data_IF_317813177028
#
_entry.id   IF_317813177028
#
_cell.length_a   1.000
_cell.length_b   1.000
_cell.length_c   1.000
_cell.angle_alpha   90.00
_cell.angle_beta   90.00
_cell.angle_gamma   90.00
#
_symmetry.space_group_name_H-M   'P 1'
#
loop_
_entity.id
_entity.type
_entity.pdbx_description
1 polymer ?
#
# COMPACT_ATOMS: atom_id res chain seq x y z
N UNK A 1 13.74 -37.62 -36.25
CA UNK A 1 14.19 -37.09 -35.93
C UNK A 1 12.83 -36.30 -34.81
N UNK A 2 13.27 -36.34 -33.65
CA UNK A 2 12.63 -35.68 -32.64
C UNK A 2 12.04 -34.23 -32.81
N UNK A 3 11.08 -33.63 -32.03
CA UNK A 3 10.53 -32.66 -32.26
C UNK A 3 11.43 -30.98 -31.30
N UNK A 4 11.52 -29.79 -31.87
CA UNK A 4 12.13 -28.91 -31.35
C UNK A 4 10.84 -28.20 -29.78
N UNK A 5 11.04 -28.86 -28.96
CA UNK A 5 10.54 -28.39 -27.63
C UNK A 5 10.09 -26.94 -27.63
N UNK A 6 9.47 -26.02 -27.10
CA UNK A 6 8.94 -24.84 -27.57
C UNK A 6 9.80 -24.39 -25.52
N UNK A 7 10.71 -23.29 -26.00
CA UNK A 7 10.78 -23.01 -24.76
C UNK A 7 9.96 -21.67 -24.47
N UNK A 8 8.95 -21.82 -23.56
CA UNK A 8 8.63 -20.53 -23.20
C UNK A 8 8.85 -19.61 -22.05
N UNK A 9 9.31 -18.40 -22.31
CA UNK A 9 10.52 -17.59 -21.80
C UNK A 9 9.28 -17.21 -20.75
N UNK A 10 9.86 -16.71 -19.48
CA UNK A 10 9.20 -16.42 -18.22
C UNK A 10 8.61 -15.25 -18.60
N UNK A 11 7.13 -15.16 -18.66
CA UNK A 11 6.59 -13.51 -18.83
C UNK A 11 7.33 -12.70 -18.26
N UNK A 12 8.08 -12.19 -18.62
CA UNK A 12 8.24 -10.42 -18.50
C UNK A 12 6.82 -10.09 -17.89
N UNK A 13 6.72 -9.87 -16.48
CA UNK A 13 6.04 -9.32 -15.50
C UNK A 13 6.08 -7.72 -16.14
N UNK A 14 5.28 -7.47 -16.89
CA UNK A 14 5.19 -6.10 -17.60
C UNK A 14 4.74 -5.33 -16.29
N UNK A 15 6.64 -4.33 -16.18
CA UNK A 15 6.34 -3.13 -15.47
C UNK A 15 5.86 -2.24 -16.33
N UNK A 16 4.76 -2.34 -16.82
CA UNK A 16 4.23 -1.24 -17.87
C UNK A 16 2.24 -1.22 -17.47
N UNK A 17 2.17 -0.37 -16.89
CA UNK A 17 1.18 0.10 -16.20
C UNK A 17 1.11 1.09 -14.95
N UNK A 18 2.23 1.82 -15.02
CA UNK A 18 2.33 2.93 -13.88
C UNK A 18 1.39 4.25 -14.35
N UNK A 19 0.61 4.32 -14.61
CA UNK A 19 -0.34 5.58 -15.21
C UNK A 19 -0.02 6.64 -14.60
N UNK A 20 0.30 7.45 -15.10
CA UNK A 20 1.34 8.65 -14.60
C UNK A 20 -0.18 9.25 -13.74
N UNK A 21 -0.18 9.46 -12.46
CA UNK A 21 -1.22 10.16 -11.92
C UNK A 21 -1.23 11.54 -12.64
N UNK A 22 -2.27 12.36 -13.52
CA UNK A 22 -2.44 13.62 -13.57
C UNK A 22 -2.88 14.78 -12.62
N UNK A 23 -1.61 14.23 -11.32
CA UNK A 23 -2.22 15.39 -10.31
C UNK A 23 -0.70 15.99 -10.55
N UNK A 24 -0.77 16.98 -11.04
CA UNK A 24 0.29 18.51 -11.23
C UNK A 24 0.43 18.70 -10.02
N UNK A 25 1.14 18.45 -8.59
CA UNK A 25 1.32 18.67 -7.69
C UNK A 25 1.83 20.03 -7.69
N UNK A 26 1.74 20.84 -8.63
CA UNK A 26 2.15 22.40 -8.89
C UNK A 26 2.71 23.01 -7.12
N UNK A 27 3.72 22.72 -7.04
CA UNK A 27 4.55 23.69 -5.80
C UNK A 27 4.11 23.85 -4.32
N UNK A 28 3.31 23.02 -3.96
CA UNK A 28 3.02 22.78 -2.17
C UNK A 28 4.01 21.98 -1.62
N UNK A 29 4.84 22.64 -0.70
CA UNK A 29 5.60 22.32 0.35
C UNK A 29 5.18 21.22 0.85
N UNK A 30 5.15 19.95 -0.19
CA UNK A 30 5.08 18.55 0.51
C UNK A 30 5.29 17.77 1.88
N UNK A 31 6.19 18.50 2.46
CA UNK A 31 6.36 18.18 4.03
C UNK A 31 5.47 18.51 4.94
N UNK A 32 4.18 19.28 4.54
CA UNK A 32 3.05 19.76 4.86
C UNK A 32 1.88 18.98 4.49
N UNK A 33 2.07 17.74 3.82
CA UNK A 33 0.56 17.12 3.44
C UNK A 33 -0.43 16.69 4.26
N UNK A 34 -1.51 17.36 4.38
CA UNK A 34 -2.19 16.72 5.73
C UNK A 34 -3.06 14.97 5.99
N UNK A 35 -2.94 14.51 6.46
CA UNK A 35 -2.69 12.97 6.65
C UNK A 35 -4.13 11.98 5.83
N UNK A 36 -5.12 13.36 5.90
CA UNK A 36 -6.39 13.01 4.89
C UNK A 36 -6.22 13.20 3.39
N UNK A 37 -5.33 13.93 3.29
CA UNK A 37 -4.67 14.23 1.23
C UNK A 37 -4.21 13.25 1.23
N UNK A 38 -2.82 13.03 2.19
CA UNK A 38 -2.01 11.68 2.08
C UNK A 38 -2.85 10.51 1.65
N UNK A 39 -3.74 9.70 2.41
CA UNK A 39 -4.58 9.35 2.03
C UNK A 39 -6.03 8.82 1.04
N UNK A 40 -6.27 10.12 0.57
CA UNK A 40 -6.96 10.37 -0.24
C UNK A 40 -6.21 9.78 -1.81
N UNK A 41 -4.79 10.26 -1.60
CA UNK A 41 -3.91 9.94 -2.98
C UNK A 41 -3.08 8.81 -3.05
N UNK A 42 -2.91 8.09 -1.74
CA UNK A 42 -2.60 6.67 -1.57
C UNK A 42 -3.57 5.84 -2.54
N UNK A 43 -5.81 6.14 -1.53
CA UNK A 43 -6.37 5.30 -2.10
C UNK A 43 -6.99 5.84 -3.20
N UNK A 44 -6.78 6.84 -4.05
CA UNK A 44 -6.74 6.71 -5.93
C UNK A 44 -5.47 6.08 -6.20
N UNK A 45 -4.18 6.00 -6.09
CA UNK A 45 -3.17 4.76 -6.94
C UNK A 45 -3.87 3.94 -6.38
N UNK A 46 -3.83 2.86 -5.19
CA UNK A 46 -4.53 2.06 -5.07
C UNK A 46 -5.51 1.43 -5.70
N UNK A 47 -6.49 2.05 -6.08
CA UNK A 47 -7.86 1.70 -6.86
C UNK A 47 -7.23 2.11 -8.50
N UNK A 48 -6.49 2.45 -8.66
CA UNK A 48 -6.06 2.88 -10.41
C UNK A 48 -5.24 1.47 -10.47
N UNK A 49 -4.34 0.66 -9.39
CA UNK A 49 -3.99 -0.45 -9.28
C UNK A 49 -4.48 -1.57 -9.61
N UNK A 50 -4.82 -2.24 -10.84
CA UNK A 50 -5.46 -3.42 -10.64
C UNK A 50 -5.74 -4.42 -9.65
N UNK A 51 -4.68 -4.98 -9.70
CA UNK A 51 -4.82 -6.47 -8.63
C UNK A 51 -4.82 -6.05 -7.24
N UNK A 52 -4.08 -4.07 -6.65
CA UNK A 52 -4.26 -3.85 -5.51
C UNK A 52 -6.27 -3.37 -5.33
N UNK A 53 -6.83 -2.79 -6.23
CA UNK A 53 -8.06 -2.17 -6.29
C UNK A 53 -9.13 -3.69 -6.23
N UNK A 54 -8.41 -4.75 -6.84
CA UNK A 54 -9.35 -6.15 -6.87
C UNK A 54 -9.32 -6.69 -5.23
N UNK A 55 -8.33 -6.56 -4.88
CA UNK A 55 -7.80 -7.11 -3.12
C UNK A 55 -8.57 -5.81 -2.43
N UNK A 56 -8.66 -5.09 -1.88
CA UNK A 56 -9.02 -3.85 -1.40
C UNK A 56 -10.73 -4.01 -1.77
N UNK A 57 -11.40 -4.08 -2.83
CA UNK A 57 -12.29 -4.12 -3.14
C UNK A 57 -13.17 -5.34 -2.53
N UNK A 58 -12.46 -6.79 -2.61
CA UNK A 58 -12.25 -7.87 -2.03
C UNK A 58 -12.69 -7.55 -0.21
N UNK A 59 -11.95 -7.31 0.14
CA UNK A 59 -11.83 -7.26 1.95
C UNK A 59 -12.31 -6.25 2.45
N UNK A 60 -12.92 -4.97 1.67
CA UNK A 60 -13.36 -4.10 2.07
C UNK A 60 -14.81 -4.35 1.99
N UNK A 61 -15.36 -5.39 1.27
CA UNK A 61 -16.31 -5.58 0.10
C UNK A 61 -17.13 -4.18 -0.34
N UNK A 62 -16.06 -3.94 -1.37
CA UNK A 62 -16.32 -2.94 -1.95
C UNK A 62 -16.54 -1.08 -1.25
N UNK A 63 -16.04 -1.30 0.12
CA UNK A 63 -16.45 0.08 0.58
C UNK A 63 -15.44 0.91 0.80
N UNK A 64 -15.42 1.78 -0.43
CA UNK A 64 -13.95 2.42 -0.55
C UNK A 64 -13.55 3.88 0.42
N UNK A 65 -14.87 4.49 1.37
CA UNK A 65 -14.53 5.29 2.05
C UNK A 65 -14.00 4.83 3.60
N UNK A 66 -14.66 3.18 4.04
CA UNK A 66 -13.83 2.73 4.68
C UNK A 66 -12.29 2.26 4.59
N UNK A 67 -11.87 2.30 3.24
CA UNK A 67 -10.73 2.24 3.11
C UNK A 67 -9.61 3.53 3.28
N UNK A 68 -10.47 4.15 2.88
CA UNK A 68 -9.79 5.21 3.00
C UNK A 68 -9.28 6.21 4.71
N UNK A 69 -11.09 5.65 5.31
CA UNK A 69 -10.53 6.02 6.72
C UNK A 69 -9.35 5.21 7.15
N UNK A 70 -9.49 3.98 7.06
CA UNK A 70 -8.55 2.62 7.43
C UNK A 70 -7.24 3.27 7.11
N UNK A 71 -6.48 3.81 6.04
CA UNK A 71 -5.69 4.62 5.42
C UNK A 71 -4.74 5.89 6.52
N UNK A 72 -6.19 6.21 6.47
CA UNK A 72 -6.01 7.73 6.97
C UNK A 72 -5.61 7.21 8.60
N UNK A 73 -6.51 6.00 9.21
CA UNK A 73 -5.37 5.91 10.48
C UNK A 73 -4.23 5.01 10.47
N UNK A 74 -3.82 4.75 9.27
CA UNK A 74 -2.32 3.89 9.47
C UNK A 74 -1.23 4.86 9.28
N UNK A 75 -2.02 5.88 8.53
CA UNK A 75 -0.60 7.09 7.90
C UNK A 75 -0.66 8.16 9.43
N UNK A 76 -1.41 8.51 10.37
CA UNK A 76 -1.72 8.73 10.89
C UNK A 76 -0.82 8.17 12.74
N UNK A 77 0.34 9.30 12.89
CA UNK A 77 1.76 8.41 13.49
C UNK A 77 1.51 8.65 15.04
N UNK A 78 0.23 9.67 15.26
CA UNK A 78 -0.58 9.86 16.44
C UNK A 78 -1.90 8.90 16.56
N UNK A 79 -2.47 8.19 15.92
CA UNK A 79 -3.22 7.06 15.83
C UNK A 79 -3.06 6.17 16.90
N UNK A 80 -2.55 5.36 17.83
CA UNK A 80 -2.40 4.39 18.42
C UNK A 80 -3.45 3.34 18.18
N UNK A 81 -2.85 2.74 17.92
CA UNK A 81 -3.38 0.94 18.04
C UNK A 81 -4.94 0.69 18.42
N UNK A 82 -5.36 1.09 19.33
CA UNK A 82 -6.59 1.59 19.53
C UNK A 82 -7.80 1.92 18.80
N UNK A 83 -6.70 2.84 17.63
CA UNK A 83 -8.12 3.23 16.69
C UNK A 83 -8.05 2.42 15.74
N UNK A 84 -7.55 1.33 15.54
CA UNK A 84 -7.48 1.13 14.75
C UNK A 84 -8.42 -0.42 14.57
N UNK A 85 -9.55 0.29 12.92
CA UNK A 85 -10.53 -1.21 12.54
C UNK A 85 -9.64 -2.29 12.01
N UNK A 86 -10.68 -3.45 11.90
CA UNK A 86 -10.19 -4.78 11.75
C UNK A 86 -9.64 -4.82 10.00
N UNK A 87 -10.54 -3.61 9.33
CA UNK A 87 -9.81 -3.07 7.40
C UNK A 87 -8.25 -2.60 7.92
N UNK A 88 -8.12 -1.76 9.19
CA UNK A 88 -6.84 -1.62 9.17
C UNK A 88 -5.59 -2.26 9.36
N UNK A 89 -6.19 -3.38 10.03
CA UNK A 89 -5.17 -4.31 10.55
C UNK A 89 -4.95 -5.38 9.18
N UNK A 90 -6.18 -5.43 8.54
CA UNK A 90 -5.86 -6.57 7.59
C UNK A 90 -5.30 -5.35 6.39
N UNK A 91 -5.40 -4.36 6.51
CA UNK A 91 -4.40 -3.49 5.31
C UNK A 91 -2.76 -3.23 6.09
N UNK A 92 -2.61 -2.74 7.06
CA UNK A 92 -1.15 -3.10 7.91
C UNK A 92 -0.58 -4.88 7.71
N UNK A 93 -1.15 -5.81 7.65
CA UNK A 93 -1.04 -6.50 7.25
C UNK A 93 -0.23 -6.81 5.80
N UNK A 94 -1.22 -6.77 4.69
CA UNK A 94 -0.97 -6.34 3.71
C UNK A 94 0.23 -5.61 3.64
N UNK A 95 -0.10 -4.77 4.16
CA UNK A 95 1.26 -3.58 3.53
C UNK A 95 2.88 -3.92 4.57
N UNK A 96 2.85 -5.21 5.21
CA UNK A 96 4.35 -5.73 6.10
C UNK A 96 4.55 -6.80 5.36
N UNK A 97 3.42 -7.90 5.08
CA UNK A 97 3.33 -8.92 4.66
C UNK A 97 4.31 -9.41 3.11
N UNK A 98 5.46 -9.90 3.52
CA UNK A 98 5.92 -10.07 2.62
C UNK A 98 5.87 -11.75 1.99
N UNK A 99 4.80 -12.77 2.26
CA UNK A 99 4.73 -13.76 2.26
C UNK A 99 3.00 -13.78 1.36
N UNK A 100 2.86 -14.18 0.66
CA UNK A 100 1.80 -14.20 -0.56
C UNK A 100 2.05 -13.15 -1.49
N UNK A 101 1.34 -13.07 -2.70
CA UNK A 101 1.23 -12.87 -4.16
C UNK A 101 1.26 -11.51 -4.20
N UNK A 102 0.15 -10.79 -2.90
CA UNK A 102 -0.43 -9.59 -2.88
C UNK A 102 0.30 -8.94 -1.96
N UNK A 103 1.21 -9.51 -0.65
CA UNK A 103 1.92 -8.36 0.28
C UNK A 103 3.61 -8.18 -0.59
N UNK A 104 3.84 -9.13 -1.77
CA UNK A 104 4.64 -8.86 -2.64
C UNK A 104 4.40 -8.11 -3.46
N UNK A 105 3.56 -7.14 -4.19
CA UNK A 105 3.11 -6.48 -5.05
C UNK A 105 2.69 -5.19 -4.00
N UNK A 106 2.19 -5.28 -2.92
CA UNK A 106 1.23 -4.21 -2.32
C UNK A 106 2.32 -2.99 -1.55
N UNK A 107 3.06 -3.93 -0.80
CA UNK A 107 4.60 -2.99 0.02
C UNK A 107 5.56 -2.76 -1.10
N UNK A 108 6.04 -3.17 -1.92
CA UNK A 108 6.90 -2.40 -2.96
C UNK A 108 6.23 -1.23 -3.52
N UNK A 109 5.19 -1.64 -4.16
CA UNK A 109 4.40 -0.48 -4.63
C UNK A 109 4.04 0.76 -3.65
N UNK A 110 3.65 0.39 -2.43
CA UNK A 110 3.15 1.26 -1.23
C UNK A 110 5.19 2.58 -0.79
N UNK A 111 5.77 1.27 -0.41
CA UNK A 111 7.03 2.35 -0.39
C UNK A 111 8.06 2.94 -1.42
N UNK A 112 7.33 2.41 -2.90
CA UNK A 112 8.17 3.45 -3.93
C UNK A 112 6.41 4.59 -3.81
N UNK A 113 5.18 4.72 -3.81
CA UNK A 113 4.52 5.64 -3.97
C UNK A 113 4.64 6.50 -2.66
N UNK A 114 5.15 6.78 -1.37
CA UNK A 114 5.49 7.10 -0.51
C UNK A 114 7.04 7.74 -0.86
N UNK A 115 7.73 7.02 -1.31
CA UNK A 115 9.06 7.63 -1.96
C UNK A 115 8.89 9.15 -3.26
N UNK A 116 7.87 8.85 -3.79
CA UNK A 116 7.96 9.67 -4.80
C UNK A 116 6.30 11.09 -4.32
N UNK A 117 6.04 10.46 -3.84
CA UNK A 117 4.88 11.69 -2.80
C UNK A 117 5.79 12.59 -1.76
N UNK A 118 6.64 12.05 -1.01
CA UNK A 118 7.08 12.60 0.07
C UNK A 118 8.85 12.84 0.33
N UNK A 119 9.21 13.56 0.98
CA UNK A 119 10.75 13.37 1.36
C UNK A 119 10.87 12.46 1.77
N UNK A 120 12.08 11.87 1.48
CA UNK A 120 13.00 10.07 1.59
C UNK A 120 12.93 10.14 3.46
N UNK A 121 13.32 10.78 3.79
CA UNK A 121 13.15 11.04 5.68
C UNK A 121 11.94 10.56 5.76
N UNK A 122 10.94 11.63 5.40
CA UNK A 122 9.70 11.41 6.20
C UNK A 122 9.27 9.99 5.68
N UNK A 123 9.13 9.49 4.35
CA UNK A 123 8.52 7.84 3.45
C UNK A 123 9.43 7.02 4.32
N UNK A 124 10.71 7.21 4.80
CA UNK A 124 11.44 6.19 5.56
C UNK A 124 10.75 6.59 7.00
N UNK A 125 10.20 7.38 7.66
CA UNK A 125 9.87 7.42 8.81
C UNK A 125 8.25 6.59 8.58
N UNK A 126 7.36 6.83 7.94
CA UNK A 126 6.18 6.64 7.40
C UNK A 126 5.94 4.59 7.30
N UNK A 127 7.40 4.61 6.63
CA UNK A 127 7.04 2.88 6.29
C UNK A 127 7.85 2.31 7.69
N UNK A 128 8.79 2.71 8.62
CA UNK A 128 9.07 2.50 9.78
C UNK A 128 7.55 2.49 10.87
N UNK A 129 6.77 3.42 10.73
CA UNK A 129 5.77 3.05 11.66
C UNK A 129 4.57 2.07 11.05
N UNK A 130 4.39 2.20 10.25
CA UNK A 130 3.53 0.88 9.36
C UNK A 130 4.59 -0.44 9.71
N UNK A 131 5.82 -0.69 9.57
CA UNK A 131 6.02 -1.72 9.96
C UNK A 131 6.44 -2.23 11.87
N UNK A 132 6.31 -1.23 12.23
CA UNK A 132 5.58 -0.85 13.59
C UNK A 132 4.33 -1.38 14.04
N UNK A 133 3.77 -0.92 13.62
CA UNK A 133 1.94 -1.00 13.33
C UNK A 133 1.54 -2.97 13.15
N UNK A 134 2.85 -3.25 12.56
CA UNK A 134 2.63 -4.94 11.85
C UNK A 134 3.86 -6.03 12.86
N UNK A 135 4.39 -4.88 13.16
CA UNK A 135 5.35 -6.03 14.02
C UNK A 135 5.05 -6.35 15.87
N UNK A 136 4.57 -5.47 16.33
CA UNK A 136 3.47 -5.45 17.17
C UNK A 136 2.39 -6.50 17.13
N UNK A 137 1.76 -7.20 16.44
CA UNK A 137 0.61 -7.72 16.26
C UNK A 137 0.88 -9.33 16.64
N UNK A 138 2.45 -10.01 16.03
CA UNK A 138 2.98 -11.48 16.49
C UNK A 138 3.28 -11.04 18.22
N UNK A 139 3.20 -10.25 18.93
CA UNK A 139 2.95 -10.38 20.18
C UNK A 139 1.94 -10.48 21.23
N UNK A 140 0.53 -10.84 20.17
CA UNK A 140 -0.80 -10.72 20.72
C UNK A 140 -1.90 -12.46 20.80
N UNK A 141 -1.17 -12.82 19.73
CA UNK A 141 -1.82 -14.18 19.83
C UNK A 141 -0.78 -15.45 20.08
N UNK A 142 -1.36 -15.23 21.96
CA UNK A 142 -0.68 -16.64 22.25
C UNK A 142 -1.54 -15.72 24.10
N UNK A 143 -2.70 -15.73 24.26
CA UNK A 143 -3.32 -15.66 25.76
C UNK A 143 -4.47 -16.14 25.41
#
# INVERSE_FOLDING_TARGET
>A
MNMMVSGVEPTQVLMDDLREPAASLAGGDIAELPVSELAAIVVSQFRAHGHICNVLTHISGARWDRVEEAIGAILDPRAGKRRMTPLAENIVDLLCAERGVTGRIVKPYFETLLGRLLPGEVAARLCAHVACLGGEQSKQDHG
#
